data_IF_153270283993
#
_entry.id   IF_153270283993
#
_cell.length_a   1.000
_cell.length_b   1.000
_cell.length_c   1.000
_cell.angle_alpha   90.00
_cell.angle_beta   90.00
_cell.angle_gamma   90.00
#
_symmetry.space_group_name_H-M   'P 1'
#
loop_
_entity.id
_entity.type
_entity.pdbx_description
1 polymer ?
#
# COMPACT_ATOMS: atom_id res chain seq x y z
N UNK A 1 -3.91 -15.85 -14.56
CA UNK A 1 -3.67 -14.39 -15.85
C UNK A 1 -3.31 -13.23 -15.06
N UNK A 2 -2.15 -12.94 -15.77
CA UNK A 2 -1.37 -11.52 -15.48
C UNK A 2 -2.52 -10.48 -15.59
N UNK A 3 -2.84 -9.32 -14.70
CA UNK A 3 -3.52 -8.43 -14.90
C UNK A 3 -2.25 -7.23 -15.46
N UNK A 4 -2.91 -6.36 -15.92
CA UNK A 4 -2.37 -4.76 -16.31
C UNK A 4 -1.02 -4.46 -15.47
N UNK A 5 -1.52 -4.61 -14.20
CA UNK A 5 -0.65 -4.32 -13.05
C UNK A 5 0.35 -4.91 -12.79
N UNK A 6 0.42 -6.32 -12.94
CA UNK A 6 1.40 -7.28 -12.63
C UNK A 6 2.52 -6.90 -13.77
N UNK A 7 1.90 -6.78 -14.96
CA UNK A 7 3.05 -6.98 -16.15
C UNK A 7 3.90 -5.43 -15.76
N UNK A 8 3.18 -4.18 -15.19
CA UNK A 8 3.95 -3.25 -14.59
C UNK A 8 5.12 -3.64 -13.80
N UNK A 9 4.18 -4.50 -12.62
CA UNK A 9 5.46 -4.91 -11.82
C UNK A 9 6.27 -5.94 -11.61
N UNK A 10 6.44 -6.67 -13.10
CA UNK A 10 7.43 -7.82 -12.81
C UNK A 10 8.42 -7.63 -13.36
N UNK A 11 8.75 -6.29 -13.12
CA UNK A 11 10.62 -5.82 -13.13
C UNK A 11 11.11 -6.07 -11.41
N UNK A 12 12.54 -6.65 -11.20
CA UNK A 12 13.02 -6.78 -10.61
C UNK A 12 13.12 -5.15 -9.15
N UNK A 13 13.07 -4.39 -9.99
CA UNK A 13 13.04 -3.09 -9.34
C UNK A 13 11.57 -2.44 -8.85
N UNK A 14 11.87 -1.75 -7.49
CA UNK A 14 10.49 -1.24 -7.62
C UNK A 14 10.14 0.03 -8.49
N UNK A 15 9.04 -0.09 -9.12
CA UNK A 15 8.16 0.96 -10.42
C UNK A 15 8.08 2.17 -9.99
N UNK A 16 7.79 2.47 -8.66
CA UNK A 16 7.79 3.97 -8.14
C UNK A 16 8.36 4.38 -7.05
N UNK A 17 9.98 3.61 -6.77
CA UNK A 17 10.86 3.44 -5.57
C UNK A 17 10.65 2.94 -4.07
N UNK A 18 11.02 3.16 -3.16
CA UNK A 18 11.01 2.54 -2.10
C UNK A 18 10.60 3.39 -1.02
N UNK A 19 10.75 4.63 -1.34
CA UNK A 19 10.18 5.54 -0.29
C UNK A 19 8.89 6.07 -1.00
N UNK A 20 7.50 6.59 0.59
CA UNK A 20 6.54 6.56 0.48
C UNK A 20 6.22 8.09 -0.32
N UNK A 21 4.89 7.90 -0.94
CA UNK A 21 4.36 9.26 -1.43
C UNK A 21 4.48 10.06 -1.03
N UNK A 22 4.68 11.28 -1.45
CA UNK A 22 5.14 12.37 -1.17
C UNK A 22 3.79 13.12 -0.21
N UNK A 23 2.61 12.94 -0.87
CA UNK A 23 1.44 13.30 -0.34
C UNK A 23 1.07 12.37 1.03
N UNK A 24 1.28 11.21 1.10
CA UNK A 24 1.29 10.87 1.97
C UNK A 24 2.34 11.10 3.42
N UNK A 25 3.33 11.46 3.05
CA UNK A 25 4.49 12.46 4.31
C UNK A 25 3.22 13.39 4.74
N UNK A 26 3.09 14.32 3.35
CA UNK A 26 1.99 15.65 3.60
C UNK A 26 1.03 15.29 4.81
N UNK A 27 0.46 14.08 4.52
CA UNK A 27 -0.53 13.76 4.99
C UNK A 27 -0.76 13.41 6.77
N UNK A 28 0.82 12.86 6.89
CA UNK A 28 0.57 11.74 8.20
C UNK A 28 0.50 12.78 9.37
N UNK A 29 0.83 14.20 9.67
CA UNK A 29 0.03 14.60 11.04
C UNK A 29 -1.38 14.83 10.88
N UNK A 30 -1.88 14.70 9.80
CA UNK A 30 -3.36 14.66 10.04
C UNK A 30 -4.18 12.94 10.10
N UNK A 31 -3.01 11.79 10.68
CA UNK A 31 -3.65 10.80 10.96
C UNK A 31 -3.72 10.43 12.01
N UNK A 32 -5.07 9.43 12.13
CA UNK A 32 -4.96 9.55 13.68
C UNK A 32 -3.49 8.53 14.09
N UNK A 33 -2.28 9.06 15.40
CA UNK A 33 -1.17 8.33 15.23
C UNK A 33 -1.22 7.11 15.66
N UNK A 34 -0.35 6.11 15.74
CA UNK A 34 -0.82 4.84 15.62
C UNK A 34 -2.23 4.30 15.39
N UNK A 35 -2.67 4.96 14.47
CA UNK A 35 -4.35 3.85 14.51
C UNK A 35 -4.48 2.58 13.55
N UNK A 36 -5.32 2.35 13.63
CA UNK A 36 -5.26 1.14 12.63
C UNK A 36 -5.73 1.46 11.42
N UNK A 37 -5.06 1.17 10.31
CA UNK A 37 -5.05 1.80 9.21
C UNK A 37 -4.93 0.92 8.02
N UNK A 38 -5.80 1.36 6.99
CA UNK A 38 -6.10 1.17 5.50
C UNK A 38 -5.31 1.76 4.48
N UNK A 39 -4.87 0.77 3.65
CA UNK A 39 -4.01 1.69 2.52
C UNK A 39 -4.35 0.27 1.49
N UNK A 40 -5.30 1.53 0.91
CA UNK A 40 -5.99 1.08 -0.33
C UNK A 40 -5.10 0.92 -1.54
N UNK A 41 -5.19 0.21 -2.58
CA UNK A 41 -3.91 -0.14 -3.86
C UNK A 41 -2.81 0.42 -3.64
N UNK A 42 -1.97 -0.31 -2.40
CA UNK A 42 -0.97 -0.10 -1.95
C UNK A 42 0.28 -0.38 -2.67
N UNK A 43 0.23 -1.08 -4.17
CA UNK A 43 1.13 -1.74 -4.54
C UNK A 43 2.40 -2.56 -4.28
N UNK A 44 3.76 -1.64 -4.46
CA UNK A 44 4.65 -2.69 -4.01
C UNK A 44 5.64 -2.33 -2.24
N UNK A 45 3.97 -1.74 -1.73
CA UNK A 45 4.63 -2.01 -0.15
C UNK A 45 5.22 -0.53 -0.11
N UNK A 46 5.46 0.66 -0.82
CA UNK A 46 6.18 1.87 -0.21
C UNK A 46 5.38 2.88 0.98
N UNK A 47 3.91 2.56 0.57
CA UNK A 47 3.20 3.38 1.51
C UNK A 47 2.83 2.55 2.72
N UNK A 48 2.54 1.72 2.91
CA UNK A 48 1.68 0.75 3.88
C UNK A 48 3.18 0.64 4.94
N UNK A 49 4.79 0.13 4.12
CA UNK A 49 6.03 -0.13 5.00
C UNK A 49 6.29 0.91 5.98
N UNK A 50 6.32 1.89 5.46
CA UNK A 50 6.29 3.58 5.68
C UNK A 50 5.37 4.08 7.05
N UNK A 51 4.28 3.41 6.80
CA UNK A 51 3.18 3.53 7.89
C UNK A 51 3.18 2.95 8.77
N UNK A 52 4.01 1.24 8.60
CA UNK A 52 4.08 0.48 9.69
C UNK A 52 5.32 0.66 10.30
N UNK A 53 6.70 0.79 9.78
CA UNK A 53 7.18 1.51 10.44
C UNK A 53 7.53 2.48 11.02
N UNK A 54 6.39 3.54 11.17
CA UNK A 54 5.94 4.23 12.16
C UNK A 54 5.01 4.46 13.57
N UNK A 55 4.79 2.82 13.44
CA UNK A 55 4.10 2.60 14.38
C UNK A 55 2.23 2.23 14.37
N UNK A 56 2.29 2.32 12.94
CA UNK A 56 0.66 2.64 12.52
C UNK A 56 0.44 0.76 12.70
N UNK A 57 -0.52 0.16 12.78
CA UNK A 57 -1.54 -0.69 12.85
C UNK A 57 -2.33 -0.76 11.16
N UNK A 58 -1.26 -1.77 10.11
CA UNK A 58 -1.72 -1.49 8.64
C UNK A 58 -2.26 -2.88 8.28
N UNK A 59 -2.89 -2.60 7.26
CA UNK A 59 -3.77 -3.56 6.78
C UNK A 59 -3.68 -3.01 5.14
N UNK A 60 -2.70 -3.53 3.95
CA UNK A 60 -2.62 -2.80 2.98
C UNK A 60 -3.07 -4.00 2.08
N UNK A 61 -4.05 -3.39 0.54
CA UNK A 61 -4.76 -4.12 -0.48
C UNK A 61 -4.20 -3.38 -1.49
N UNK A 62 -4.49 -4.54 -2.42
CA UNK A 62 -4.01 -4.43 -3.73
C UNK A 62 -4.27 -5.25 -4.53
N UNK A 63 -4.38 -5.00 -6.12
CA UNK A 63 -5.11 -5.72 -6.91
C UNK A 63 -4.05 -6.53 -7.38
N UNK A 64 -2.98 -6.45 -7.67
CA UNK A 64 -1.56 -7.16 -8.09
C UNK A 64 -0.91 -7.96 -7.28
N UNK A 65 -0.76 -9.36 -7.40
CA UNK A 65 -0.27 -10.09 -6.71
C UNK A 65 1.29 -9.98 -6.45
N UNK A 66 1.67 -9.83 -7.95
CA UNK A 66 3.11 -9.28 -8.24
C UNK A 66 3.52 -8.55 -7.40
N UNK A 67 2.90 -7.23 -7.31
CA UNK A 67 3.15 -5.99 -6.36
C UNK A 67 3.30 -6.34 -4.85
N UNK A 68 2.23 -7.01 -4.35
CA UNK A 68 2.18 -7.36 -3.16
C UNK A 68 3.09 -8.34 -2.87
N UNK A 69 3.81 -9.49 -3.62
CA UNK A 69 5.11 -9.84 -3.31
C UNK A 69 5.93 -9.23 -3.07
N UNK A 70 6.38 -7.97 -4.10
CA UNK A 70 7.23 -6.88 -3.46
C UNK A 70 7.26 -6.53 -2.42
N UNK A 71 6.10 -5.81 -2.21
CA UNK A 71 5.36 -5.55 -0.44
C UNK A 71 5.72 -5.90 0.35
N UNK A 72 5.72 -7.58 0.10
CA UNK A 72 6.23 -8.65 1.50
C UNK A 72 7.17 -8.14 1.71
N UNK A 73 7.98 -8.51 0.62
CA UNK A 73 9.75 -8.31 1.01
C UNK A 73 10.14 -6.99 1.51
N UNK A 74 9.58 -5.87 1.01
CA UNK A 74 9.90 -4.68 1.78
C UNK A 74 9.84 -4.61 3.02
N UNK A 75 8.13 -5.09 3.32
CA UNK A 75 8.07 -5.04 4.95
C UNK A 75 8.93 -5.80 5.93
N UNK A 76 9.31 -7.69 5.04
CA UNK A 76 10.61 -8.27 6.02
C UNK A 76 11.80 -7.59 6.09
N UNK A 77 12.06 -6.66 4.86
CA UNK A 77 13.24 -6.32 5.29
C UNK A 77 13.47 -4.63 6.24
N UNK A 78 12.56 -4.04 5.93
CA UNK A 78 12.30 -3.09 6.96
C UNK A 78 12.03 -3.51 8.56
N UNK A 79 11.42 -5.15 9.16
CA UNK A 79 11.51 -5.54 10.02
C UNK A 79 10.25 -5.01 10.35
N UNK A 80 9.23 -5.05 9.64
CA UNK A 80 7.64 -4.39 10.32
C UNK A 80 6.84 -5.72 9.70
N UNK A 81 5.28 -5.73 10.06
CA UNK A 81 4.61 -6.31 10.03
C UNK A 81 3.34 -5.76 9.33
N UNK A 82 2.93 -5.89 7.97
CA UNK A 82 1.83 -5.82 7.48
C UNK A 82 0.68 -6.68 7.24
N UNK A 83 -0.35 -6.44 7.26
CA UNK A 83 -1.54 -7.31 6.68
C UNK A 83 -1.81 -7.04 5.41
N UNK A 84 -0.73 -7.80 4.53
CA UNK A 84 -1.42 -7.83 2.76
C UNK A 84 -2.39 -8.53 2.84
N UNK A 85 -3.25 -7.80 2.07
CA UNK A 85 -4.73 -8.61 1.42
C UNK A 85 -4.57 -8.25 -0.53
N UNK A 86 -5.15 -9.18 -1.17
CA UNK A 86 -5.21 -9.44 -2.38
C UNK A 86 -6.57 -9.04 -2.42
N UNK A 87 -6.87 -7.78 -2.60
CA UNK A 87 -8.44 -7.33 -3.18
C UNK A 87 -8.65 -6.43 -4.37
N UNK A 88 -9.50 -6.46 -5.22
CA UNK A 88 -10.12 -5.06 -5.93
C UNK A 88 -10.46 -4.14 -5.26
N UNK A 89 -10.13 -2.64 -5.52
CA UNK A 89 -10.45 -1.62 -4.48
C UNK A 89 -11.97 -0.97 -5.19
N UNK A 90 -12.47 -2.03 -5.77
CA UNK A 90 -14.22 -2.26 -5.96
C UNK A 90 -14.44 -3.36 -4.87
N UNK A 91 -14.16 -4.11 -3.89
CA UNK A 91 -14.40 -5.26 -3.52
C UNK A 91 -15.24 -4.45 -1.92
N UNK A 92 -16.50 -4.12 -2.19
CA UNK A 92 -17.24 -3.83 -1.28
C UNK A 92 -17.20 -4.77 0.02
N UNK A 93 -16.38 -5.36 0.11
CA UNK A 93 -17.16 -6.11 1.51
C UNK A 93 -15.99 -5.36 2.80
N UNK A 94 -15.01 -4.27 2.42
CA UNK A 94 -14.59 -3.73 3.55
C UNK A 94 -15.25 -2.92 4.36
N UNK A 95 -15.31 -3.05 5.69
CA UNK A 95 -15.87 -2.07 6.13
C UNK A 95 -14.79 -0.78 6.77
N UNK A 96 -14.81 0.63 5.76
CA UNK A 96 -13.97 1.48 6.04
C UNK A 96 -14.02 1.91 7.76
N UNK A 97 -15.46 2.10 8.49
CA UNK A 97 -15.40 2.30 9.98
C UNK A 97 -14.56 1.36 11.11
N UNK A 98 -14.09 0.19 10.80
CA UNK A 98 -13.30 -0.79 11.36
C UNK A 98 -11.55 0.39 11.39
N UNK A 99 -11.45 1.13 10.70
CA UNK A 99 -10.25 1.91 10.84
C UNK A 99 -9.99 3.09 11.09
N UNK A 100 -9.13 3.73 11.91
CA UNK A 100 -8.83 5.08 11.90
C UNK A 100 -8.40 5.94 10.85
N UNK A 101 -7.64 5.43 10.07
CA UNK A 101 -7.15 6.01 8.88
C UNK A 101 -7.59 4.83 7.91
N UNK A 102 -8.00 5.86 6.81
CA UNK A 102 -7.79 5.17 5.32
C UNK A 102 -7.37 5.96 4.43
N UNK A 103 -5.95 5.27 3.92
CA UNK A 103 -5.04 6.42 2.89
C UNK A 103 -5.24 5.29 1.54
N UNK A 104 -5.64 6.20 0.38
CA UNK A 104 -6.24 5.54 -0.76
C UNK A 104 -5.11 7.05 -1.52
N UNK A 105 -3.63 6.31 -1.88
CA UNK A 105 -2.80 7.61 -2.95
C UNK A 105 -2.87 6.84 -4.18
N UNK A 106 -3.39 7.46 -5.05
CA UNK A 106 -3.49 7.00 -6.35
C UNK A 106 -2.10 7.93 -7.34
N UNK A 107 -1.75 6.49 -7.74
CA UNK A 107 -1.46 7.14 -9.37
C UNK A 107 -1.57 7.47 -10.26
N UNK A 108 -1.45 8.26 -10.51
CA UNK A 108 -2.60 8.43 -12.40
C UNK A 108 -1.59 8.52 -12.90
N UNK A 109 -1.21 7.15 -13.86
CA UNK A 109 -0.54 7.42 -15.49
C UNK A 109 -1.65 7.87 -16.12
N UNK A 110 -0.79 9.32 -16.48
CA UNK A 110 -1.26 9.98 -17.35
C UNK A 110 -0.74 9.26 -18.59
N UNK A 111 -1.50 8.27 -19.23
CA UNK A 111 -0.85 7.97 -20.42
C UNK A 111 -1.30 9.08 -21.15
N UNK A 112 -0.28 9.45 -21.91
CA UNK A 112 -0.73 9.83 -23.28
C UNK A 112 -0.94 8.57 -24.11
#
# INVERSE_FOLDING_TARGET
MENFWDKRYAGADYLFGTQPAAGLVALEPHLVAGGKTLVVADGEGRNSVYLASRGYDVRATDYSQVAQEKAKALAKEAGVDVDFVLSDIYDTGWSYEAYDNVVAIFIQFVSP
#
